data_IF_154718461993
#
_entry.id   IF_154718461993
#
_cell.length_a   1.000
_cell.length_b   1.000
_cell.length_c   1.000
_cell.angle_alpha   90.00
_cell.angle_beta   90.00
_cell.angle_gamma   90.00
#
_symmetry.space_group_name_H-M   'P 1'
#
loop_
_entity.id
_entity.type
_entity.pdbx_description
1 polymer ?
#
# COMPACT_ATOMS: atom_id res chain seq x y z
N UNK A 1 -38.94 28.55 -16.90
CA UNK A 1 -37.03 28.91 -16.52
C UNK A 1 -36.96 28.39 -15.50
N UNK A 2 -37.48 28.56 -13.98
CA UNK A 2 -36.78 27.68 -12.67
C UNK A 2 -36.89 26.09 -12.85
N UNK A 3 -37.88 25.55 -13.46
CA UNK A 3 -37.80 24.26 -13.80
C UNK A 3 -37.08 23.43 -15.06
N UNK A 4 -36.53 24.07 -15.59
CA UNK A 4 -35.81 23.75 -16.53
C UNK A 4 -34.12 24.21 -15.80
N UNK A 5 -33.89 24.83 -15.09
CA UNK A 5 -32.58 25.18 -14.19
C UNK A 5 -32.77 23.60 -13.28
N UNK A 6 -33.84 23.78 -12.51
CA UNK A 6 -34.00 22.47 -11.30
C UNK A 6 -33.61 21.47 -12.12
N UNK A 7 -34.34 21.22 -13.59
CA UNK A 7 -33.92 19.70 -14.10
C UNK A 7 -32.42 19.71 -14.78
N UNK A 8 -31.65 20.33 -14.77
CA UNK A 8 -30.24 20.62 -15.34
C UNK A 8 -29.82 19.75 -13.96
N UNK A 9 -29.89 20.91 -12.77
CA UNK A 9 -29.08 20.15 -12.09
C UNK A 9 -29.43 18.42 -11.07
N UNK A 10 -30.37 18.10 -11.74
CA UNK A 10 -31.10 16.78 -11.62
C UNK A 10 -30.66 16.17 -12.44
N UNK A 11 -30.10 16.24 -13.66
CA UNK A 11 -30.15 15.37 -14.86
C UNK A 11 -28.44 14.15 -14.46
N UNK A 12 -27.50 14.77 -14.00
CA UNK A 12 -26.60 13.66 -13.33
C UNK A 12 -26.90 12.79 -12.64
N UNK A 13 -27.74 13.26 -11.78
CA UNK A 13 -28.04 12.22 -10.36
C UNK A 13 -29.43 11.09 -11.00
N UNK A 14 -29.84 11.55 -12.24
CA UNK A 14 -30.99 10.73 -13.21
C UNK A 14 -29.98 9.67 -13.94
N UNK A 15 -29.13 9.78 -14.10
CA UNK A 15 -28.06 9.28 -15.04
C UNK A 15 -27.70 8.19 -14.28
N UNK A 16 -26.51 8.60 -12.61
CA UNK A 16 -26.18 7.85 -11.84
C UNK A 16 -26.98 7.09 -11.12
N UNK A 17 -28.62 6.91 -11.13
CA UNK A 17 -29.87 6.44 -10.53
C UNK A 17 -29.96 6.82 -9.34
N UNK A 18 -29.20 7.50 -8.46
CA UNK A 18 -29.15 8.73 -7.20
C UNK A 18 -30.53 9.33 -6.85
N UNK A 19 -31.27 9.31 -7.77
CA UNK A 19 -32.47 10.43 -7.23
C UNK A 19 -33.90 9.28 -6.69
N UNK A 20 -34.04 10.23 -6.16
CA UNK A 20 -35.52 9.89 -5.45
C UNK A 20 -36.62 9.33 -6.49
N UNK A 21 -37.63 9.06 -6.31
CA UNK A 21 -38.87 8.24 -7.31
C UNK A 21 -39.46 9.89 -7.62
N UNK A 22 -39.76 10.88 -6.96
CA UNK A 22 -40.75 12.10 -7.09
C UNK A 22 -39.73 13.01 -8.47
N UNK A 23 -38.25 13.00 -7.39
CA UNK A 23 -37.54 14.01 -8.86
C UNK A 23 -37.32 12.86 -10.34
N UNK A 24 -36.95 11.73 -10.14
CA UNK A 24 -37.02 10.95 -11.14
C UNK A 24 -38.27 11.20 -12.44
N UNK A 25 -39.20 11.00 -11.54
CA UNK A 25 -40.50 11.27 -12.02
C UNK A 25 -40.16 12.59 -12.74
N UNK A 26 -40.09 13.76 -12.18
CA UNK A 26 -40.07 14.91 -12.38
C UNK A 26 -39.04 15.10 -13.84
N UNK A 27 -37.77 14.81 -13.78
CA UNK A 27 -36.98 14.75 -14.53
C UNK A 27 -37.24 14.23 -16.09
N UNK A 28 -38.04 13.15 -15.95
CA UNK A 28 -38.44 12.01 -17.09
C UNK A 28 -39.15 13.06 -18.10
N UNK A 29 -40.57 13.70 -17.27
CA UNK A 29 -41.31 14.11 -17.21
C UNK A 29 -40.93 15.47 -18.16
N UNK A 30 -40.07 16.16 -18.18
CA UNK A 30 -39.38 17.04 -18.31
C UNK A 30 -38.63 17.35 -19.42
N UNK A 31 -37.93 15.96 -19.54
CA UNK A 31 -36.82 15.98 -20.81
C UNK A 31 -37.75 15.45 -21.99
N UNK A 32 -39.02 14.91 -21.71
CA UNK A 32 -39.95 14.45 -22.62
C UNK A 32 -40.48 15.96 -23.31
N UNK A 33 -41.01 16.84 -22.19
CA UNK A 33 -41.84 18.14 -22.77
C UNK A 33 -40.73 19.37 -23.31
N UNK A 34 -39.17 19.04 -23.17
CA UNK A 34 -38.31 20.31 -23.13
C UNK A 34 -36.76 19.81 -23.93
N UNK A 35 -36.81 20.29 -25.04
CA UNK A 35 -35.42 20.12 -26.01
C UNK A 35 -34.46 20.26 -25.64
N UNK A 36 -34.23 21.65 -24.82
CA UNK A 36 -32.95 22.37 -24.13
C UNK A 36 -32.62 20.86 -23.05
N UNK A 37 -33.27 20.66 -22.43
CA UNK A 37 -33.03 19.60 -21.22
C UNK A 37 -32.98 18.17 -21.93
N UNK A 38 -33.38 17.65 -22.97
CA UNK A 38 -33.04 16.83 -23.68
C UNK A 38 -31.68 16.77 -24.22
N UNK A 39 -31.07 17.91 -24.70
CA UNK A 39 -29.82 17.49 -25.71
C UNK A 39 -29.07 17.47 -24.74
N UNK A 40 -28.96 17.90 -23.11
CA UNK A 40 -28.20 18.09 -21.88
C UNK A 40 -27.87 16.85 -21.31
N UNK A 41 -29.43 15.90 -21.56
CA UNK A 41 -29.30 14.55 -21.26
C UNK A 41 -28.75 13.88 -22.14
N UNK A 42 -28.65 14.12 -23.74
CA UNK A 42 -28.06 13.30 -24.27
C UNK A 42 -26.42 13.56 -24.21
N UNK A 43 -26.03 14.76 -24.49
CA UNK A 43 -24.56 15.14 -23.78
C UNK A 43 -23.47 14.55 -22.98
N UNK A 44 -24.48 14.25 -21.94
CA UNK A 44 -23.64 13.75 -20.35
C UNK A 44 -24.16 12.14 -20.63
N UNK A 45 -25.19 11.53 -21.26
CA UNK A 45 -25.03 10.52 -21.59
C UNK A 45 -24.02 9.48 -22.75
N UNK A 46 -23.35 10.45 -23.68
CA UNK A 46 -21.94 9.96 -24.32
C UNK A 46 -21.18 10.45 -23.57
N UNK A 47 -20.96 11.38 -22.50
CA UNK A 47 -19.66 10.98 -22.03
C UNK A 47 -19.77 10.00 -20.98
N UNK A 48 -20.63 9.38 -20.31
CA UNK A 48 -20.84 8.34 -19.47
C UNK A 48 -21.00 7.40 -20.31
N UNK A 49 -20.87 6.84 -21.44
CA UNK A 49 -21.15 6.08 -22.45
C UNK A 49 -18.79 5.87 -23.37
N UNK A 50 -18.51 7.45 -22.91
CA UNK A 50 -16.89 7.61 -23.82
C UNK A 50 -16.40 6.93 -22.64
N UNK A 51 -17.03 6.92 -20.95
CA UNK A 51 -15.77 6.37 -19.94
C UNK A 51 -16.05 5.33 -19.88
N UNK A 52 -17.35 4.46 -19.83
CA UNK A 52 -17.65 2.96 -19.57
C UNK A 52 -16.78 2.19 -21.19
N UNK A 53 -16.19 2.93 -21.85
CA UNK A 53 -15.50 2.45 -22.78
C UNK A 53 -14.23 1.61 -22.59
N UNK A 54 -13.72 3.04 -21.63
CA UNK A 54 -12.19 2.94 -21.22
C UNK A 54 -12.18 1.51 -20.12
N UNK A 55 -11.17 0.55 -20.76
CA UNK A 55 -11.00 -1.02 -20.64
C UNK A 55 -10.15 -0.43 -19.23
N UNK A 56 -10.28 0.14 -18.03
CA UNK A 56 -9.41 0.12 -17.10
C UNK A 56 -8.50 -1.44 -17.18
N UNK A 57 -6.96 -1.37 -17.62
CA UNK A 57 -6.86 -3.04 -17.75
C UNK A 57 -6.62 -2.81 -15.80
N UNK A 58 -7.88 -4.33 -15.67
CA UNK A 58 -7.48 -4.97 -14.46
C UNK A 58 -6.35 -4.82 -13.52
N UNK A 59 -5.98 -4.59 -12.96
CA UNK A 59 -4.37 -4.42 -12.25
C UNK A 59 -4.37 -6.14 -12.08
N UNK A 60 -3.78 -6.70 -13.14
CA UNK A 60 -3.81 -8.05 -12.73
C UNK A 60 -3.19 -9.05 -11.34
N UNK A 61 -3.99 -8.82 -10.64
CA UNK A 61 -2.91 -9.37 -9.22
C UNK A 61 -2.15 -10.11 -9.40
N UNK A 62 -2.42 -10.93 -10.80
CA UNK A 62 -1.15 -12.19 -10.54
C UNK A 62 0.08 -10.95 -11.22
N UNK A 63 0.07 -10.39 -11.99
CA UNK A 63 1.73 -9.74 -12.20
C UNK A 63 2.09 -8.83 -11.56
N UNK A 64 1.54 -8.22 -10.47
CA UNK A 64 2.03 -7.45 -9.42
C UNK A 64 2.33 -8.36 -8.31
N UNK A 65 1.92 -9.95 -7.90
CA UNK A 65 2.34 -10.95 -7.16
C UNK A 65 3.85 -11.18 -8.35
N UNK A 66 3.99 -11.31 -9.44
CA UNK A 66 5.02 -12.04 -10.15
C UNK A 66 6.22 -10.98 -10.02
N UNK A 67 5.87 -9.67 -9.52
CA UNK A 67 6.98 -8.41 -9.37
C UNK A 67 7.67 -8.67 -8.21
N UNK A 68 6.90 -8.95 -6.98
CA UNK A 68 7.10 -8.65 -5.97
C UNK A 68 7.12 -9.94 -5.50
N UNK A 69 7.43 -11.24 -6.13
CA UNK A 69 7.67 -12.76 -6.01
C UNK A 69 9.01 -12.69 -6.49
N UNK A 70 9.74 -11.75 -7.00
CA UNK A 70 10.75 -11.94 -8.06
C UNK A 70 12.39 -12.58 -7.19
N UNK A 71 12.74 -13.86 -7.60
CA UNK A 71 13.51 -15.05 -6.68
C UNK A 71 15.22 -14.30 -6.89
N UNK A 72 15.15 -13.62 -7.60
CA UNK A 72 16.79 -12.44 -7.46
C UNK A 72 16.90 -11.55 -6.39
N UNK A 73 15.72 -11.03 -5.69
CA UNK A 73 15.92 -9.97 -4.64
C UNK A 73 15.54 -10.52 -3.28
N UNK A 74 14.92 -11.90 -3.19
CA UNK A 74 14.51 -12.71 -2.25
C UNK A 74 16.04 -13.42 -1.83
N UNK A 75 16.39 -13.81 -2.94
CA UNK A 75 17.96 -14.29 -2.84
C UNK A 75 19.50 -13.61 -2.00
N UNK A 76 19.18 -12.32 -2.86
CA UNK A 76 20.49 -11.46 -2.56
C UNK A 76 19.85 -10.73 -1.15
N UNK A 77 18.83 -10.96 -0.71
CA UNK A 77 18.58 -10.74 1.05
C UNK A 77 18.75 -11.50 1.47
N UNK A 78 18.71 -13.04 1.50
CA UNK A 78 18.98 -13.88 2.23
C UNK A 78 20.33 -13.86 2.40
N UNK A 79 21.13 -13.93 1.22
CA UNK A 79 22.59 -14.39 1.37
C UNK A 79 23.63 -12.87 2.13
N UNK A 80 22.62 -11.72 2.14
CA UNK A 80 23.16 -10.54 2.74
C UNK A 80 23.27 -10.72 3.90
N UNK A 81 21.55 -11.30 4.48
CA UNK A 81 21.41 -11.63 6.21
C UNK A 81 22.31 -13.07 6.95
N UNK A 82 22.84 -13.58 5.72
CA UNK A 82 24.03 -14.89 6.06
C UNK A 82 24.94 -14.40 6.12
N UNK A 83 25.59 -13.46 5.67
CA UNK A 83 26.87 -12.72 5.43
C UNK A 83 27.26 -11.67 6.41
N UNK A 84 25.97 -11.34 6.76
CA UNK A 84 25.83 -10.29 8.36
C UNK A 84 26.22 -11.08 9.69
N UNK A 85 25.48 -12.07 9.64
CA UNK A 85 25.09 -12.67 11.00
C UNK A 85 26.62 -13.61 11.05
N UNK A 86 26.97 -14.36 9.79
CA UNK A 86 28.32 -14.88 10.07
C UNK A 86 29.55 -14.16 10.55
N UNK A 87 29.91 -12.67 9.65
CA UNK A 87 30.77 -11.65 9.81
C UNK A 87 30.37 -11.59 11.31
N UNK A 88 29.18 -10.79 11.93
CA UNK A 88 29.38 -10.25 13.35
C UNK A 88 29.78 -11.47 14.21
N UNK A 89 29.45 -12.48 14.11
CA UNK A 89 29.69 -13.95 14.72
C UNK A 89 31.26 -14.26 15.30
N UNK A 90 31.67 -14.17 13.98
CA UNK A 90 33.17 -13.88 13.22
C UNK A 90 34.15 -12.92 14.38
N UNK A 91 33.25 -11.66 14.03
CA UNK A 91 33.75 -10.60 14.28
C UNK A 91 34.03 -10.72 16.17
N UNK A 92 32.79 -11.17 16.75
CA UNK A 92 32.45 -11.50 18.41
C UNK A 92 33.58 -12.16 19.04
N UNK A 93 33.89 -13.69 18.13
CA UNK A 93 34.54 -14.64 18.46
C UNK A 93 35.95 -14.40 18.93
N UNK A 94 36.26 -12.87 17.63
CA UNK A 94 37.74 -12.63 17.25
C UNK A 94 37.99 -11.80 18.27
N UNK A 95 36.96 -10.86 18.71
CA UNK A 95 37.07 -10.14 20.17
C UNK A 95 37.18 -10.36 21.60
N UNK A 96 36.14 -11.89 21.71
CA UNK A 96 36.50 -12.38 23.14
C UNK A 96 37.92 -12.97 22.90
N UNK A 97 38.77 -13.63 22.22
CA UNK A 97 39.91 -14.13 22.15
C UNK A 97 40.82 -13.08 22.22
N UNK A 98 40.82 -11.86 21.47
CA UNK A 98 41.58 -10.79 21.77
C UNK A 98 41.37 -10.66 22.96
N UNK A 99 40.53 -10.16 23.42
CA UNK A 99 40.53 -9.92 25.05
C UNK A 99 40.85 -10.44 26.17
N UNK A 100 41.11 -11.97 25.72
CA UNK A 100 41.28 -13.44 26.28
C UNK A 100 43.20 -13.59 26.72
N UNK A 101 43.44 -13.02 25.33
CA UNK A 101 44.74 -13.68 25.42
C UNK A 101 45.65 -12.26 25.80
N UNK A 102 44.95 -10.88 25.83
CA UNK A 102 45.80 -9.29 25.88
C UNK A 102 45.51 -9.14 26.94
N UNK A 103 46.15 -9.26 28.29
CA UNK A 103 45.89 -8.95 29.34
C UNK A 103 46.11 -7.17 30.13
N UNK A 104 46.64 -6.53 29.07
CA UNK A 104 46.70 -5.06 28.75
C UNK A 104 45.80 -4.29 28.69
N UNK A 105 44.33 -4.87 28.41
CA UNK A 105 43.45 -3.59 28.08
C UNK A 105 42.16 -3.22 29.65
N UNK A 106 42.39 -2.40 29.75
CA UNK A 106 41.84 -1.52 30.70
C UNK A 106 40.29 -2.37 30.80
N UNK A 107 39.93 -2.64 32.07
CA UNK A 107 38.66 -3.22 31.66
C UNK A 107 37.28 -2.19 31.50
N UNK A 108 37.88 -0.83 31.69
CA UNK A 108 36.63 0.06 31.03
C UNK A 108 36.30 -0.38 29.71
N UNK A 109 37.44 -0.14 28.69
CA UNK A 109 37.14 -0.55 27.10
C UNK A 109 36.41 -1.78 26.55
N UNK A 110 36.41 -2.67 27.96
CA UNK A 110 36.00 -3.80 27.18
C UNK A 110 34.50 -3.95 27.71
N UNK A 111 33.92 -2.76 28.85
CA UNK A 111 32.65 -3.03 28.99
C UNK A 111 32.06 -2.37 27.68
N UNK A 112 32.75 -0.81 27.56
CA UNK A 112 32.42 -0.30 26.59
C UNK A 112 32.07 -0.58 25.25
N UNK A 113 32.93 -1.26 24.33
CA UNK A 113 32.42 -2.00 23.36
C UNK A 113 31.23 -3.68 23.49
N UNK A 114 31.18 -4.27 24.36
CA UNK A 114 30.35 -5.15 24.62
C UNK A 114 28.70 -4.38 25.05
N UNK A 115 29.11 -2.86 25.21
CA UNK A 115 27.60 -2.46 25.97
C UNK A 115 27.62 -1.49 24.58
N UNK A 116 27.99 -1.15 23.42
CA UNK A 116 27.80 -0.30 21.71
C UNK A 116 27.40 -2.00 21.36
N UNK A 117 27.81 -3.14 21.33
CA UNK A 117 27.54 -4.11 20.62
C UNK A 117 26.02 -4.55 20.84
N UNK A 118 25.68 -4.69 22.35
CA UNK A 118 24.77 -4.76 23.28
C UNK A 118 23.64 -4.22 23.02
N UNK A 119 23.95 -2.79 22.43
CA UNK A 119 22.48 -1.49 22.35
C UNK A 119 22.47 -1.87 20.61
N UNK A 120 23.42 -2.40 19.76
CA UNK A 120 23.22 -2.41 18.26
C UNK A 120 22.43 -3.45 18.23
N UNK A 121 22.28 -4.73 19.06
CA UNK A 121 21.32 -6.12 19.12
C UNK A 121 20.24 -5.56 19.47
N UNK A 122 20.06 -4.86 20.32
CA UNK A 122 19.02 -4.39 21.06
C UNK A 122 17.87 -3.40 20.29
N UNK A 123 18.49 -2.70 19.38
CA UNK A 123 18.19 -1.67 18.20
C UNK A 123 17.38 -2.74 17.26
N UNK A 124 18.42 -3.91 16.65
CA UNK A 124 18.05 -4.65 15.78
C UNK A 124 16.65 -5.62 16.38
N UNK A 125 16.97 -5.75 17.40
CA UNK A 125 15.99 -6.72 18.49
C UNK A 125 14.87 -6.28 18.57
N UNK A 126 14.58 -4.87 18.47
CA UNK A 126 13.43 -4.05 18.62
C UNK A 126 12.88 -3.95 17.16
N UNK A 127 13.45 -3.36 16.67
CA UNK A 127 12.60 -3.20 15.51
C UNK A 127 12.26 -4.96 14.15
N UNK A 128 13.11 -6.15 14.82
CA UNK A 128 12.47 -7.59 14.75
C UNK A 128 11.34 -7.87 14.88
N UNK A 129 11.17 -7.46 16.02
CA UNK A 129 9.98 -7.94 17.18
C UNK A 129 9.37 -6.73 16.54
N UNK A 130 8.98 -5.27 16.22
CA UNK A 130 8.02 -4.82 15.00
C UNK A 130 7.57 -5.01 14.05
N UNK A 131 8.63 -5.88 13.45
CA UNK A 131 8.46 -6.26 12.02
C UNK A 131 7.44 -7.75 12.42
N UNK A 132 8.20 -9.15 12.95
CA UNK A 132 7.04 -9.90 13.52
C UNK A 132 5.45 -9.46 13.75
N UNK A 133 5.53 -8.57 14.80
CA UNK A 133 4.43 -8.35 15.56
C UNK A 133 3.23 -7.80 14.31
N UNK A 134 4.04 -6.77 12.87
CA UNK A 134 3.62 -6.10 12.28
C UNK A 134 3.03 -7.40 11.40
N UNK A 135 3.54 -8.06 10.73
CA UNK A 135 2.86 -9.64 9.84
C UNK A 135 2.41 -10.52 10.47
N UNK A 136 2.36 -10.85 11.42
CA UNK A 136 1.20 -11.18 12.43
C UNK A 136 -0.18 -10.48 12.17
N UNK A 137 0.03 -9.46 12.91
CA UNK A 137 -1.47 -9.11 13.07
C UNK A 137 -1.56 -7.82 11.64
N UNK A 138 -1.16 -8.41 10.36
CA UNK A 138 -1.80 -7.70 9.47
C UNK A 138 -2.89 -8.56 8.72
N UNK A 139 -3.95 -7.84 8.62
CA UNK A 139 -5.55 -8.29 8.79
C UNK A 139 -5.59 -9.04 6.91
N UNK A 140 -4.66 -8.00 6.14
CA UNK A 140 -4.48 -8.56 4.93
C UNK A 140 -3.33 -9.80 4.32
N UNK A 141 -2.98 -9.62 4.97
CA UNK A 141 -1.86 -11.18 4.97
C UNK A 141 -2.11 -12.47 4.68
N UNK A 142 -3.58 -12.78 5.07
CA UNK A 142 -4.22 -14.18 4.62
C UNK A 142 -5.41 -13.73 3.22
N UNK A 143 -4.94 -12.80 2.84
CA UNK A 143 -6.23 -12.34 1.42
C UNK A 143 -5.10 -12.71 0.01
N UNK A 144 -5.15 -13.82 -0.58
CA UNK A 144 -5.01 -13.41 -1.63
C UNK A 144 -5.73 -12.40 -2.84
N UNK A 145 -5.28 -11.80 -3.03
CA UNK A 145 -5.40 -10.90 -4.04
C UNK A 145 -5.61 -11.85 -5.31
#
# INVERSE_FOLDING_TARGET
MKLCEKTQELVSGYIDQELTQQERQLVRVHIESCDDCRSIYQDLLAIKQSLGNITYPECEEAKVDKILNEPTSKLMSVVGWIMLIVGYVGFLVWQLFTFYTQEGVPMWLKVGVFLIEAGFLLLLGSVLRQRLIANKTDRYNKVKL
#
